data_IF_156939245326
#
_entry.id   IF_156939245326
#
_cell.length_a   1.000
_cell.length_b   1.000
_cell.length_c   1.000
_cell.angle_alpha   90.00
_cell.angle_beta   90.00
_cell.angle_gamma   90.00
#
_symmetry.space_group_name_H-M   'P 1'
#
loop_
_entity.id
_entity.type
_entity.pdbx_description
1 polymer ?
#
# COMPACT_ATOMS: atom_id res chain seq x y z
N UNK A 1 0.41 10.08 -4.08
CA UNK A 1 -1.38 9.79 -4.35
C UNK A 1 -1.53 10.28 -2.75
N UNK A 2 -1.09 9.66 -1.55
CA UNK A 2 -2.13 9.69 -0.37
C UNK A 2 -1.76 11.50 0.06
N UNK A 3 -0.54 11.83 0.00
CA UNK A 3 -0.70 13.70 0.24
C UNK A 3 -1.48 14.46 -0.88
N UNK A 4 -2.05 14.22 -2.18
CA UNK A 4 -2.59 14.97 -3.13
C UNK A 4 -4.21 15.03 -2.25
N UNK A 5 -4.52 14.13 -1.49
CA UNK A 5 -6.13 13.34 -0.79
C UNK A 5 -6.13 14.67 0.20
N UNK A 6 -4.82 14.16 1.17
CA UNK A 6 -4.74 15.03 2.45
C UNK A 6 -4.62 16.38 2.21
N UNK A 7 -4.00 17.14 1.00
CA UNK A 7 -4.12 18.33 0.96
C UNK A 7 -5.41 18.56 0.37
N UNK A 8 -6.26 18.29 0.02
CA UNK A 8 -7.65 18.33 -0.03
C UNK A 8 -7.80 18.82 -1.79
N UNK A 9 -6.95 18.36 -2.93
CA UNK A 9 -6.20 18.96 -3.92
C UNK A 9 -7.44 17.25 -5.18
N UNK A 10 -7.85 16.35 -4.18
CA UNK A 10 -8.55 15.65 -5.12
C UNK A 10 -9.61 14.78 -4.48
N UNK A 11 -10.66 14.45 -4.69
CA UNK A 11 -11.43 13.45 -4.08
C UNK A 11 -10.84 12.26 -4.81
N UNK A 12 -10.67 11.99 -5.82
CA UNK A 12 -9.74 10.81 -6.81
C UNK A 12 -8.61 10.67 -7.69
N UNK A 13 -7.79 9.84 -6.80
CA UNK A 13 -6.33 9.24 -8.05
C UNK A 13 -6.32 8.65 -9.05
N UNK A 14 -6.50 8.63 -10.02
CA UNK A 14 -6.20 7.31 -10.85
C UNK A 14 -4.56 7.20 -11.38
N UNK A 15 -3.93 6.12 -11.13
CA UNK A 15 -2.96 5.54 -11.30
C UNK A 15 -2.75 4.84 -12.84
N UNK A 16 -1.95 5.38 -13.51
CA UNK A 16 -1.63 4.56 -15.11
C UNK A 16 -0.60 3.77 -15.22
N UNK A 17 0.70 4.45 -15.59
CA UNK A 17 1.93 4.30 -15.25
C UNK A 17 2.37 2.99 -14.54
N UNK A 18 2.37 3.44 -13.26
CA UNK A 18 2.80 2.64 -11.97
C UNK A 18 2.03 0.88 -12.11
N UNK A 19 1.05 0.93 -12.21
CA UNK A 19 0.54 -0.56 -12.75
C UNK A 19 0.68 -1.34 -13.67
N UNK A 20 1.25 -0.89 -14.75
CA UNK A 20 1.68 -1.41 -15.70
C UNK A 20 3.35 -1.70 -15.43
N UNK A 21 4.01 -1.69 -14.70
CA UNK A 21 5.28 -1.77 -14.25
C UNK A 21 5.25 -3.04 -12.96
N UNK A 22 4.07 -2.32 -12.16
CA UNK A 22 3.47 -3.73 -11.33
C UNK A 22 1.96 -3.48 -10.73
N UNK A 23 1.43 -4.66 -11.47
CA UNK A 23 0.05 -4.67 -11.20
C UNK A 23 -0.65 -4.59 -9.73
N UNK A 24 -0.03 -5.21 -8.80
CA UNK A 24 0.15 -4.87 -7.35
C UNK A 24 0.51 -3.92 -6.66
N UNK A 25 0.56 -2.59 -7.36
CA UNK A 25 1.56 -1.18 -6.87
C UNK A 25 0.40 -0.86 -5.65
N UNK A 26 -1.03 -1.15 -5.61
CA UNK A 26 -1.84 -0.67 -4.66
C UNK A 26 -2.13 -1.21 -3.59
N UNK A 27 -1.42 -2.67 -3.74
CA UNK A 27 -1.50 -3.83 -2.28
C UNK A 27 -0.09 -3.17 -1.63
N UNK A 28 0.86 -2.87 -2.38
CA UNK A 28 2.13 -2.57 -1.87
C UNK A 28 2.07 -1.26 -1.10
N UNK A 29 1.88 -0.61 -1.91
CA UNK A 29 1.73 0.68 -1.49
C UNK A 29 0.38 0.98 -0.10
N UNK A 30 -0.80 0.60 -0.03
CA UNK A 30 -1.59 0.26 0.99
C UNK A 30 -0.99 -0.29 2.28
N UNK A 31 0.10 -1.40 1.89
CA UNK A 31 0.63 -2.05 2.87
C UNK A 31 1.92 -1.01 3.92
N UNK A 32 2.32 -0.22 3.22
CA UNK A 32 3.72 0.68 3.95
C UNK A 32 2.54 1.64 4.50
N UNK A 33 1.51 2.29 4.21
CA UNK A 33 0.84 2.89 5.10
C UNK A 33 -0.29 2.41 6.38
N UNK A 34 -0.09 1.32 6.41
CA UNK A 34 -0.63 0.20 7.16
C UNK A 34 -2.04 0.04 7.04
N UNK A 35 -2.60 0.41 5.75
CA UNK A 35 -3.87 -0.03 5.10
C UNK A 35 -4.08 -1.81 5.64
N UNK A 36 -5.19 -1.75 6.06
CA UNK A 36 -5.50 -3.64 6.06
C UNK A 36 -6.91 -3.79 5.80
N UNK A 37 -7.30 -3.12 4.87
CA UNK A 37 -9.12 -2.85 4.58
C UNK A 37 -8.87 -3.44 3.11
N UNK A 38 -7.72 -3.61 2.56
CA UNK A 38 -8.11 -4.06 1.26
C UNK A 38 -8.03 -5.71 1.09
N UNK A 39 -9.10 -6.15 -0.17
CA UNK A 39 -9.43 -7.46 0.28
C UNK A 39 -7.89 -7.83 -0.83
N UNK A 40 -7.87 -9.49 -0.52
CA UNK A 40 -6.50 -9.59 -0.97
C UNK A 40 -7.09 -11.54 -1.78
N UNK A 41 -6.36 -12.24 -2.98
CA UNK A 41 -7.11 -13.07 -3.73
C UNK A 41 -6.38 -14.24 -2.18
N UNK A 42 -7.49 -15.14 -1.70
CA UNK A 42 -7.21 -16.47 -0.55
C UNK A 42 -5.50 -16.54 -0.98
N UNK A 43 -5.45 -17.55 -2.16
CA UNK A 43 -4.12 -17.60 -2.58
C UNK A 43 -3.09 -16.84 -1.78
N UNK A 44 -2.88 -15.65 -1.87
CA UNK A 44 -2.04 -14.46 -1.68
C UNK A 44 -1.98 -13.92 0.13
N UNK A 45 -2.67 -14.75 1.05
CA UNK A 45 -2.48 -14.45 2.16
C UNK A 45 -1.11 -14.49 2.87
N UNK A 46 -0.75 -15.57 3.00
CA UNK A 46 1.19 -15.75 3.44
C UNK A 46 1.98 -14.82 3.20
N UNK A 47 1.90 -14.19 1.84
CA UNK A 47 2.52 -13.13 1.17
C UNK A 47 2.47 -11.97 1.43
N UNK A 48 0.84 -11.82 1.86
CA UNK A 48 0.00 -10.45 2.30
C UNK A 48 0.71 -10.18 3.73
N UNK A 49 0.53 -11.01 4.79
CA UNK A 49 1.12 -11.25 5.82
C UNK A 49 2.50 -11.09 6.09
N UNK A 50 3.33 -11.65 5.23
CA UNK A 50 4.62 -11.21 5.90
C UNK A 50 5.08 -9.70 5.00
N UNK A 51 4.32 -9.33 3.65
CA UNK A 51 4.70 -8.26 3.73
C UNK A 51 4.29 -6.59 5.03
N UNK A 52 3.13 -7.06 5.07
CA UNK A 52 2.69 -6.19 6.63
C UNK A 52 3.48 -6.84 7.39
N UNK A 53 4.51 -7.57 8.19
CA UNK A 53 5.19 -7.48 9.19
C UNK A 53 6.34 -6.90 8.81
N UNK A 54 6.96 -6.94 7.33
CA UNK A 54 8.48 -6.32 6.98
C UNK A 54 7.92 -4.44 6.78
N UNK A 55 6.78 -4.38 6.24
CA UNK A 55 6.17 -2.81 6.55
C UNK A 55 6.12 -2.10 7.72
N UNK A 56 5.42 -2.93 8.85
CA UNK A 56 5.33 -2.61 10.11
C UNK A 56 6.81 -1.97 10.98
N UNK A 57 7.42 -3.52 10.52
CA UNK A 57 8.98 -2.98 11.14
C UNK A 57 10.10 -2.11 10.46
N UNK A 58 9.67 -1.72 9.02
CA UNK A 58 10.42 -0.88 8.13
C UNK A 58 9.68 0.50 8.85
N UNK A 59 8.73 0.56 9.62
CA UNK A 59 7.76 2.05 10.11
C UNK A 59 8.23 2.38 11.55
N UNK A 60 8.97 1.05 12.03
CA UNK A 60 9.33 1.12 13.52
C UNK A 60 11.03 1.96 13.34
N UNK A 61 11.42 1.47 12.25
CA UNK A 61 12.73 1.91 12.55
C UNK A 61 12.89 2.82 11.94
N UNK A 62 11.92 3.72 11.07
CA UNK A 62 12.06 5.01 11.05
C UNK A 62 11.73 5.86 12.01
N UNK A 63 10.83 5.49 13.12
CA UNK A 63 10.68 6.40 14.28
C UNK A 63 11.78 6.53 15.24
N UNK A 64 12.73 5.51 14.87
CA UNK A 64 13.73 5.61 15.82
C UNK A 64 14.95 6.76 15.74
#
# INVERSE_FOLDING_TARGET
ANSILMAGRADLVAVGRPHLADPYWTLREGSKIGSRSEPWPLPYHAGRDQLWRLADREAEMIRV
#
